data_IF_696459837383
#
_entry.id   IF_696459837383
#
_cell.length_a   1.000
_cell.length_b   1.000
_cell.length_c   1.000
_cell.angle_alpha   90.00
_cell.angle_beta   90.00
_cell.angle_gamma   90.00
#
_symmetry.space_group_name_H-M   'P 1'
#
loop_
_entity.id
_entity.type
_entity.pdbx_description
1 polymer ?
#
# COMPACT_ATOMS: atom_id res chain seq x y z
N UNK A 1 17.45 1.38 11.73
CA UNK A 1 18.03 0.97 10.25
C UNK A 1 18.46 -0.94 10.20
N UNK A 2 18.05 -1.07 11.89
CA UNK A 2 17.89 -2.57 12.08
C UNK A 2 16.56 -3.14 12.29
N UNK A 3 15.67 -3.11 12.11
CA UNK A 3 14.38 -3.52 12.04
C UNK A 3 13.60 -3.40 10.37
N UNK A 4 14.45 -3.45 9.25
CA UNK A 4 13.74 -3.52 8.29
C UNK A 4 14.94 -3.85 7.06
N UNK A 5 15.13 -5.44 7.38
CA UNK A 5 16.44 -5.97 6.49
C UNK A 5 16.64 -7.01 7.23
N UNK A 6 16.67 -8.49 6.36
CA UNK A 6 17.51 -9.59 6.26
C UNK A 6 18.97 -9.56 6.93
N UNK A 7 19.12 -10.25 7.73
CA UNK A 7 20.49 -10.18 8.55
C UNK A 7 21.66 -10.60 7.52
N UNK A 8 21.87 -9.81 6.45
CA UNK A 8 22.83 -9.40 5.03
C UNK A 8 23.70 -8.84 5.39
N UNK A 9 23.32 -7.80 6.42
CA UNK A 9 24.92 -6.72 6.60
C UNK A 9 26.14 -7.89 7.43
N UNK A 10 25.81 -8.92 8.04
CA UNK A 10 26.87 -9.90 8.22
C UNK A 10 27.56 -10.78 7.28
N UNK A 11 28.64 -10.46 6.54
CA UNK A 11 29.38 -10.89 6.06
C UNK A 11 30.26 -10.88 4.50
N UNK A 12 31.39 -10.43 4.74
CA UNK A 12 32.08 -10.67 3.42
C UNK A 12 31.95 -12.16 2.77
N UNK A 13 31.63 -12.08 1.69
CA UNK A 13 31.63 -13.60 0.97
C UNK A 13 32.46 -13.73 -0.45
N UNK A 14 33.89 -14.36 0.07
CA UNK A 14 34.54 -14.19 -1.26
C UNK A 14 33.49 -15.49 -2.65
N UNK A 15 33.32 -14.96 -3.32
CA UNK A 15 32.56 -15.42 -4.61
C UNK A 15 32.85 -16.73 -4.87
N UNK A 16 34.02 -17.57 -4.62
CA UNK A 16 34.47 -18.75 -4.65
C UNK A 16 33.90 -20.24 -3.83
N UNK A 17 32.88 -19.91 -2.60
CA UNK A 17 32.44 -20.68 -1.59
C UNK A 17 30.79 -20.84 -1.37
N UNK A 18 30.18 -20.15 -3.01
CA UNK A 18 28.80 -20.12 -2.52
C UNK A 18 27.94 -20.92 -3.51
N UNK A 19 27.18 -22.23 -3.77
CA UNK A 19 27.08 -23.09 -5.04
C UNK A 19 26.04 -21.47 -5.44
N UNK A 20 25.83 -21.95 -6.91
CA UNK A 20 25.22 -20.75 -7.25
C UNK A 20 23.56 -20.33 -7.23
N UNK A 21 22.38 -21.86 -6.72
CA UNK A 21 21.56 -21.20 -6.34
C UNK A 21 21.90 -20.43 -4.97
N UNK A 22 22.55 -20.85 -4.31
CA UNK A 22 22.13 -19.74 -3.22
C UNK A 22 22.83 -18.02 -3.50
N UNK A 23 23.97 -18.32 -4.51
CA UNK A 23 24.37 -16.91 -5.14
C UNK A 23 22.63 -16.26 -5.65
N UNK A 24 22.10 -16.72 -6.33
CA UNK A 24 21.02 -16.46 -7.02
C UNK A 24 19.78 -15.84 -5.54
N UNK A 25 19.40 -16.65 -4.80
CA UNK A 25 18.34 -16.85 -3.84
C UNK A 25 19.07 -15.46 -3.06
N UNK A 26 20.01 -14.73 -2.72
CA UNK A 26 20.99 -13.69 -1.96
C UNK A 26 20.78 -12.52 -3.07
N UNK A 27 21.20 -12.52 -4.49
CA UNK A 27 20.95 -11.35 -5.23
C UNK A 27 19.28 -11.14 -5.57
N UNK A 28 18.69 -12.07 -5.31
CA UNK A 28 17.01 -12.06 -6.16
C UNK A 28 16.64 -11.47 -4.48
N UNK A 29 16.52 -11.90 -3.32
CA UNK A 29 16.59 -10.88 -2.08
C UNK A 29 17.13 -10.11 -2.11
N UNK A 30 18.62 -9.78 -2.60
CA UNK A 30 18.15 -8.21 -2.31
C UNK A 30 17.93 -7.31 -3.21
N UNK A 31 17.54 -7.71 -4.22
CA UNK A 31 16.68 -6.86 -5.33
C UNK A 31 15.27 -6.90 -4.94
N UNK A 32 14.56 -7.66 -4.33
CA UNK A 32 13.55 -7.28 -3.75
C UNK A 32 13.24 -6.68 -2.98
N UNK A 33 14.56 -6.51 -1.52
CA UNK A 33 14.79 -5.36 -0.64
C UNK A 33 14.80 -3.99 -1.48
N UNK A 34 15.44 -3.94 -2.40
CA UNK A 34 15.79 -2.49 -3.08
C UNK A 34 14.43 -1.66 -3.36
N UNK A 35 13.44 -3.18 -4.22
CA UNK A 35 12.38 -2.58 -5.00
C UNK A 35 11.38 -2.37 -4.05
N UNK A 36 11.44 -2.88 -3.17
CA UNK A 36 10.38 -2.39 -1.72
C UNK A 36 10.73 -1.64 -1.20
N UNK A 37 12.29 -1.05 -0.72
CA UNK A 37 12.21 0.17 -0.28
C UNK A 37 11.72 1.58 -0.64
N UNK A 38 10.96 1.96 0.53
CA UNK A 38 10.73 3.11 0.06
C UNK A 38 11.32 4.69 -0.24
N UNK A 39 11.52 4.75 -1.25
CA UNK A 39 12.44 5.65 -1.86
C UNK A 39 11.43 7.09 -1.75
N UNK A 40 11.61 8.20 -1.08
CA UNK A 40 10.55 9.62 -1.02
C UNK A 40 10.58 9.96 -2.82
N UNK A 41 9.87 10.04 -2.92
CA UNK A 41 9.09 10.38 -4.49
C UNK A 41 9.51 11.93 -4.60
N UNK A 42 10.58 12.47 -3.91
CA UNK A 42 11.07 13.74 -4.20
C UNK A 42 11.00 14.46 -3.30
N UNK A 43 10.96 16.02 -3.46
CA UNK A 43 10.79 16.63 -2.20
C UNK A 43 9.09 17.10 -2.07
N UNK A 44 9.20 17.88 -0.70
CA UNK A 44 8.02 18.56 -0.53
C UNK A 44 8.31 20.01 -0.93
N UNK A 45 6.84 20.39 -1.53
CA UNK A 45 6.93 21.64 -1.51
C UNK A 45 5.99 22.47 -0.88
N UNK A 46 6.00 23.05 0.06
CA UNK A 46 4.90 23.80 1.01
C UNK A 46 3.97 24.16 0.37
N UNK A 47 2.34 23.89 0.69
CA UNK A 47 0.84 23.64 0.19
C UNK A 47 1.03 23.19 -0.76
N UNK A 48 1.58 22.08 -1.44
CA UNK A 48 1.02 21.86 -2.39
C UNK A 48 1.20 19.97 -1.87
N UNK A 49 0.17 19.82 -1.58
CA UNK A 49 -0.21 18.03 -1.45
C UNK A 49 0.17 17.46 -2.79
N UNK A 50 0.86 16.24 -2.52
CA UNK A 50 0.95 15.47 -3.70
C UNK A 50 -0.60 14.81 -4.50
N UNK A 51 -0.25 14.87 -5.98
CA UNK A 51 -1.38 14.61 -6.60
C UNK A 51 -1.10 13.70 -8.11
N UNK A 52 -2.75 13.49 -8.20
CA UNK A 52 -2.49 12.60 -9.65
C UNK A 52 -1.52 11.02 -8.91
N UNK A 53 -0.73 10.26 -10.00
CA UNK A 53 -0.26 8.81 -9.31
C UNK A 53 0.57 9.15 -7.72
N UNK A 54 1.32 10.09 -7.95
CA UNK A 54 2.34 10.44 -6.57
C UNK A 54 0.93 10.48 -5.22
N UNK A 55 0.00 10.66 -5.30
CA UNK A 55 -1.02 10.96 -4.35
C UNK A 55 -1.43 9.34 -4.05
N UNK A 56 -1.54 8.49 -5.25
CA UNK A 56 -1.39 7.06 -5.48
C UNK A 56 -0.87 6.37 -4.45
N UNK A 57 0.53 6.62 -5.10
CA UNK A 57 1.37 5.57 -3.81
C UNK A 57 1.84 6.23 -2.65
N UNK A 58 1.70 7.77 -2.47
CA UNK A 58 2.14 8.11 -1.03
C UNK A 58 0.69 7.60 -0.20
N UNK A 59 -0.50 6.83 -0.57
CA UNK A 59 -1.94 6.55 0.16
C UNK A 59 -1.41 4.57 0.55
N UNK A 60 -1.06 4.40 -0.58
CA UNK A 60 -1.00 2.92 -1.00
C UNK A 60 0.37 2.68 0.05
N UNK A 61 1.23 3.84 0.41
CA UNK A 61 2.96 3.53 1.23
C UNK A 61 2.08 4.44 2.79
N UNK A 62 1.66 4.88 2.91
CA UNK A 62 0.77 5.18 4.67
C UNK A 62 -0.11 3.93 4.98
N UNK A 63 -0.71 3.42 3.97
CA UNK A 63 -1.81 2.34 4.40
C UNK A 63 -1.12 0.64 4.39
N UNK A 64 0.19 0.76 3.68
CA UNK A 64 1.19 -0.26 3.28
C UNK A 64 1.27 -0.84 5.22
N UNK A 65 0.57 -0.22 6.71
CA UNK A 65 0.93 -1.00 7.64
C UNK A 65 -0.58 -0.74 7.71
N UNK A 66 -0.45 -1.05 9.55
CA UNK A 66 -1.69 -1.27 10.46
C UNK A 66 -2.08 0.07 11.05
N UNK A 67 -3.27 1.25 10.55
CA UNK A 67 -2.91 2.47 10.77
C UNK A 67 -4.69 2.21 12.42
N UNK A 68 -4.35 3.01 13.50
CA UNK A 68 -5.16 3.16 14.19
C UNK A 68 -6.93 3.24 13.85
N UNK A 69 -7.59 2.41 14.20
CA UNK A 69 -8.78 2.24 13.22
C UNK A 69 -8.90 1.52 12.12
N UNK A 70 -7.74 0.91 11.73
CA UNK A 70 -7.95 0.53 10.10
C UNK A 70 -6.80 -0.94 9.81
N UNK A 71 -6.91 -1.56 8.82
CA UNK A 71 -6.47 -2.73 8.84
C UNK A 71 -5.31 -2.21 7.36
N UNK A 72 -4.26 -2.80 7.52
CA UNK A 72 -3.35 -3.01 6.23
C UNK A 72 -3.72 -2.89 5.24
N UNK A 73 -3.77 -2.10 4.29
CA UNK A 73 -4.37 -2.17 3.13
C UNK A 73 -3.27 -3.33 2.28
N UNK A 74 -2.17 -3.34 2.10
CA UNK A 74 -1.32 -4.26 1.54
C UNK A 74 -1.66 -6.17 1.90
N UNK A 75 -2.28 -5.94 3.84
CA UNK A 75 -2.56 -7.41 3.85
C UNK A 75 -3.73 -7.44 3.71
N UNK A 76 -4.76 -6.55 3.84
CA UNK A 76 -6.16 -7.00 2.96
C UNK A 76 -5.93 -7.31 1.71
N UNK A 77 -5.62 -6.56 0.40
CA UNK A 77 -5.75 -6.99 -0.47
C UNK A 77 -4.61 -8.83 -0.83
N UNK A 78 -3.91 -8.79 -0.13
CA UNK A 78 -3.07 -10.05 -0.14
C UNK A 78 -4.61 -10.79 0.21
N UNK A 79 -4.78 -10.96 1.21
CA UNK A 79 -5.66 -11.19 1.89
C UNK A 79 -6.75 -12.15 0.29
N UNK A 80 -7.16 -10.82 -0.16
CA UNK A 80 -8.21 -11.16 -1.11
C UNK A 80 -7.89 -12.00 -2.33
N UNK A 81 -6.79 -11.55 -2.82
CA UNK A 81 -5.92 -12.62 -3.66
C UNK A 81 -5.50 -13.97 -3.50
N UNK A 82 -5.68 -14.31 -2.01
CA UNK A 82 -5.57 -15.66 -1.25
C UNK A 82 -3.93 -15.77 -1.24
N UNK A 83 -2.99 -14.72 -1.28
CA UNK A 83 -1.84 -14.59 -0.67
C UNK A 83 -1.80 -14.98 1.01
N UNK A 84 -1.04 -15.82 0.92
CA UNK A 84 -0.39 -15.77 2.33
C UNK A 84 0.82 -14.49 2.92
N UNK A 85 0.28 -13.55 3.75
CA UNK A 85 1.36 -12.35 3.67
C UNK A 85 2.54 -12.29 4.62
N UNK A 86 2.65 -13.35 5.28
CA UNK A 86 3.64 -13.48 6.31
C UNK A 86 4.43 -14.05 5.25
N UNK A 87 4.25 -15.53 4.56
CA UNK A 87 5.11 -16.06 3.33
C UNK A 87 5.37 -15.41 2.37
N UNK A 88 4.63 -13.97 1.86
CA UNK A 88 4.84 -13.41 0.84
C UNK A 88 5.72 -12.36 1.34
N UNK A 89 6.16 -12.02 2.66
CA UNK A 89 7.25 -11.10 3.08
C UNK A 89 8.66 -11.81 3.31
N UNK A 90 8.02 -12.63 4.24
CA UNK A 90 8.97 -13.76 4.69
C UNK A 90 10.07 -14.85 2.77
N UNK A 91 9.38 -14.96 2.58
CA UNK A 91 9.59 -16.18 1.64
C UNK A 91 9.23 -15.55 0.50
N UNK A 92 10.24 -14.46 -0.51
CA UNK A 92 9.47 -14.18 -1.56
C UNK A 92 9.79 -15.00 -2.76
N UNK A 93 11.10 -15.53 -2.68
CA UNK A 93 11.33 -16.28 -3.72
C UNK A 93 10.79 -17.76 -3.60
N UNK A 94 10.06 -18.23 -2.72
CA UNK A 94 9.71 -19.33 -3.05
C UNK A 94 8.37 -19.15 -3.93
N UNK A 95 8.11 -20.70 -4.53
CA UNK A 95 7.09 -20.82 -5.37
C UNK A 95 5.65 -21.53 -4.52
N UNK A 96 4.45 -20.78 -4.78
CA UNK A 96 3.13 -21.39 -4.66
C UNK A 96 2.77 -22.16 -5.53
N UNK A 97 2.16 -23.33 -5.52
CA UNK A 97 1.47 -24.16 -6.70
C UNK A 97 0.00 -23.30 -6.20
N UNK A 98 -0.28 -22.89 -5.67
CA UNK A 98 -1.91 -22.61 -6.10
C UNK A 98 -2.27 -20.98 -6.35
N UNK A 99 -1.00 -20.23 -5.98
CA UNK A 99 -1.24 -18.83 -7.18
C UNK A 99 -0.18 -19.01 -8.18
N UNK A 100 0.92 -20.68 -8.68
CA UNK A 100 1.16 -20.70 -9.94
C UNK A 100 2.43 -19.43 -9.98
N UNK A 101 3.22 -18.99 -9.40
CA UNK A 101 3.82 -18.10 -9.53
C UNK A 101 4.61 -17.91 -7.88
N UNK A 102 5.78 -17.16 -7.57
CA UNK A 102 6.45 -16.85 -6.52
C UNK A 102 5.59 -15.69 -5.97
N UNK A 103 6.20 -15.94 -4.39
CA UNK A 103 5.65 -14.78 -3.25
C UNK A 103 6.31 -13.30 -3.95
N UNK A 104 7.19 -13.12 -5.01
CA UNK A 104 7.93 -11.84 -4.82
C UNK A 104 7.13 -11.49 -5.69
N UNK A 105 6.47 -12.23 -7.46
CA UNK A 105 5.85 -12.13 -8.43
C UNK A 105 4.16 -11.78 -7.66
N UNK A 106 3.83 -12.17 -6.17
CA UNK A 106 2.76 -12.20 -5.71
C UNK A 106 2.27 -11.05 -5.00
N UNK A 107 3.37 -10.66 -4.33
CA UNK A 107 3.65 -9.08 -3.92
C UNK A 107 3.96 -7.91 -5.16
N UNK A 108 4.11 -8.09 -5.84
CA UNK A 108 4.10 -7.01 -6.93
C UNK A 108 2.77 -6.83 -7.33
N UNK A 109 1.73 -8.25 -7.58
CA UNK A 109 0.37 -7.96 -7.86
C UNK A 109 -0.35 -7.79 -6.82
N UNK A 110 -0.15 -8.17 -5.65
CA UNK A 110 -0.60 -7.20 -4.10
C UNK A 110 -1.02 -5.74 -4.76
N UNK A 111 0.45 -5.08 -4.73
CA UNK A 111 0.74 -3.78 -4.83
C UNK A 111 0.10 -3.03 -5.89
N UNK A 112 0.41 -3.57 -7.25
CA UNK A 112 -0.99 -3.34 -8.31
C UNK A 112 -1.98 -2.98 -8.23
N UNK A 113 -2.77 -3.88 -7.54
CA UNK A 113 -4.70 -4.48 -7.14
C UNK A 113 -4.36 -3.42 -5.93
N UNK A 114 -3.25 -2.68 -5.00
CA UNK A 114 -3.55 -1.48 -4.09
C UNK A 114 -3.12 -0.22 -4.74
N UNK A 115 -2.77 -0.10 -5.90
CA UNK A 115 -2.31 1.25 -6.37
C UNK A 115 -4.03 1.55 -7.48
N UNK A 116 -4.40 0.41 -8.49
CA UNK A 116 -5.35 0.42 -9.08
C UNK A 116 -6.53 0.58 -8.23
N UNK A 117 -6.95 0.46 -6.60
CA UNK A 117 -8.30 0.54 -6.18
C UNK A 117 -7.81 1.84 -5.44
N UNK A 118 -6.41 2.39 -5.15
CA UNK A 118 -6.90 3.76 -4.72
C UNK A 118 -6.78 5.06 -5.71
N UNK A 119 -6.01 4.32 -6.75
CA UNK A 119 -6.01 5.30 -7.69
C UNK A 119 -7.79 5.38 -8.42
N UNK A 120 -8.40 4.35 -8.68
CA UNK A 120 -10.22 4.32 -8.52
C UNK A 120 -11.10 5.56 -7.82
N UNK A 121 -10.24 5.14 -6.89
CA UNK A 121 -10.81 5.92 -5.58
C UNK A 121 -10.51 7.66 -5.74
N UNK A 122 -9.26 8.20 -6.05
CA UNK A 122 -8.84 8.98 -6.33
C UNK A 122 -9.52 9.40 -7.34
N UNK A 123 -9.57 8.90 -8.74
CA UNK A 123 -10.56 9.70 -10.13
C UNK A 123 -11.85 10.12 -9.29
N UNK A 124 -12.29 9.18 -8.25
CA UNK A 124 -14.13 9.89 -7.88
C UNK A 124 -13.87 11.00 -7.37
N UNK A 125 -12.41 11.79 -6.26
CA UNK A 125 -12.31 12.53 -5.91
C UNK A 125 -12.49 11.79 -4.25
N UNK A 126 -12.01 10.43 -4.02
CA UNK A 126 -12.71 9.43 -2.43
C UNK A 126 -14.29 9.92 -2.31
N UNK A 127 -14.69 10.02 -3.15
CA UNK A 127 -16.45 10.28 -2.17
C UNK A 127 -17.14 9.02 -3.30
N UNK A 128 -16.97 8.05 -2.66
CA UNK A 128 -17.37 6.66 -2.86
C UNK A 128 -18.67 6.11 -2.67
N UNK A 129 -19.73 5.86 -2.85
CA UNK A 129 -20.69 5.23 -1.77
C UNK A 129 -20.38 3.60 -1.28
N UNK A 130 -20.91 3.26 0.33
CA UNK A 130 -20.80 2.46 0.41
C UNK A 130 -21.35 1.28 -0.42
N UNK A 131 -22.74 1.48 -1.01
CA UNK A 131 -23.36 0.17 -1.70
C UNK A 131 -23.98 1.00 -2.67
N UNK A 132 -24.52 0.02 -3.37
CA UNK A 132 -25.93 0.32 -4.31
C UNK A 132 -27.22 0.75 -3.42
N UNK A 133 -27.28 0.75 -2.39
CA UNK A 133 -28.51 1.27 -1.66
C UNK A 133 -28.42 2.71 -1.54
N UNK A 134 -26.60 3.36 -1.21
CA UNK A 134 -26.57 4.61 -1.08
C UNK A 134 -25.97 5.39 -2.65
N UNK A 135 -25.82 4.32 -3.35
CA UNK A 135 -25.73 4.67 -4.86
C UNK A 135 -26.40 5.84 -5.59
N UNK A 136 -26.64 6.68 -5.96
CA UNK A 136 -27.04 7.28 -6.79
C UNK A 136 -27.59 6.59 -8.17
N UNK A 137 -28.16 7.45 -9.04
CA UNK A 137 -28.67 6.82 -10.54
C UNK A 137 -27.55 7.21 -11.78
N UNK A 138 -26.17 8.01 -10.94
CA UNK A 138 -25.28 8.05 -11.88
C UNK A 138 -23.73 7.44 -11.19
N UNK A 139 -24.14 6.74 -10.19
CA UNK A 139 -22.84 6.03 -9.11
C UNK A 139 -22.51 4.99 -10.00
N UNK A 140 -21.67 4.58 -10.70
CA UNK A 140 -21.19 3.25 -11.65
C UNK A 140 -20.34 2.63 -10.74
N UNK A 141 -19.61 3.00 -9.18
CA UNK A 141 -18.86 2.20 -8.38
C UNK A 141 -19.20 2.60 -7.19
N UNK A 142 -19.66 1.59 -6.45
CA UNK A 142 -19.07 1.89 -5.14
C UNK A 142 -18.34 0.63 -4.25
N UNK A 143 -17.78 0.63 -3.11
CA UNK A 143 -16.89 0.22 -2.41
C UNK A 143 -17.32 -1.27 -2.52
N UNK A 144 -18.56 -1.87 -2.13
CA UNK A 144 -18.80 -2.99 -2.47
C UNK A 144 -18.67 -3.37 -3.94
N UNK A 145 -19.09 -3.00 -4.16
CA UNK A 145 -18.19 -3.80 -6.16
C UNK A 145 -16.68 -3.62 -6.31
N UNK A 146 -16.09 -2.32 -5.85
CA UNK A 146 -14.50 -2.12 -6.14
C UNK A 146 -14.01 -3.57 -5.36
N UNK A 147 -14.52 -3.96 -3.84
CA UNK A 147 -13.48 -5.14 -3.12
C UNK A 147 -14.15 -6.31 -3.46
N UNK A 148 -15.49 -6.42 -4.22
CA UNK A 148 -15.85 -8.12 -4.66
C UNK A 148 -15.01 -8.73 -6.25
N UNK A 149 -14.68 -7.73 -6.48
CA UNK A 149 -14.21 -7.22 -8.37
C UNK A 149 -12.82 -8.00 -8.16
N UNK A 150 -12.39 -7.83 -7.25
CA UNK A 150 -11.14 -8.49 -6.93
C UNK A 150 -10.76 -9.66 -6.97
N UNK A 151 -10.26 -10.40 -8.02
CA UNK A 151 -10.13 -11.98 -8.44
C UNK A 151 -8.96 -12.55 -7.71
N UNK A 152 -9.45 -13.48 -7.23
CA UNK A 152 -8.45 -14.28 -6.50
C UNK A 152 -6.89 -14.68 -7.48
N UNK A 153 -5.74 -14.58 -7.15
CA UNK A 153 -4.62 -15.08 -8.26
C UNK A 153 -4.62 -16.71 -8.01
N UNK A 154 -4.50 -17.54 -9.42
CA UNK A 154 -4.67 -18.60 -9.55
C UNK A 154 -5.65 -19.74 -9.16
N UNK A 155 -5.39 -20.89 -8.40
CA UNK A 155 -6.37 -21.65 -8.07
C UNK A 155 -6.11 -21.01 -6.34
N UNK A 156 -6.14 -20.41 -5.88
CA UNK A 156 -6.01 -19.64 -4.37
C UNK A 156 -7.41 -19.48 -3.96
N UNK A 157 -7.28 -19.06 -2.74
CA UNK A 157 -9.10 -18.93 -2.08
C UNK A 157 -8.65 -17.53 -1.16
N UNK A 158 -9.72 -16.98 -1.59
CA UNK A 158 -9.95 -15.58 -0.50
C UNK A 158 -9.10 -16.04 0.96
N UNK A 159 -8.57 -14.89 2.00
CA UNK A 159 -9.05 -15.57 3.41
C UNK A 159 -10.36 -14.64 4.04
N UNK A 160 -11.09 -15.59 4.77
CA UNK A 160 -12.25 -15.23 5.63
C UNK A 160 -11.90 -13.83 5.97
N UNK A 161 -13.18 -13.26 5.99
CA UNK A 161 -13.31 -11.61 6.43
C UNK A 161 -12.06 -10.87 5.22
N UNK A 162 -11.34 -11.25 4.49
CA UNK A 162 -10.40 -10.70 3.73
C UNK A 162 -11.23 -9.39 2.64
N UNK A 163 -12.03 -9.46 2.59
CA UNK A 163 -12.96 -8.28 1.75
C UNK A 163 -13.60 -7.37 2.69
N UNK A 164 -13.96 -7.63 3.96
CA UNK A 164 -14.07 -7.28 4.94
C UNK A 164 -13.16 -5.63 5.77
N UNK A 165 -12.12 -6.48 5.53
CA UNK A 165 -10.38 -5.49 5.90
C UNK A 165 -10.56 -5.08 4.77
N UNK A 166 -10.21 -5.02 3.94
CA UNK A 166 -10.14 -4.40 2.85
C UNK A 166 -11.15 -3.37 2.63
N UNK A 167 -12.18 -3.71 2.78
CA UNK A 167 -13.50 -2.50 2.69
C UNK A 167 -13.16 -0.96 4.09
N UNK A 168 -12.41 -1.86 5.15
CA UNK A 168 -12.19 -1.20 6.16
C UNK A 168 -11.21 -0.28 5.61
N UNK A 169 -9.96 -0.84 5.06
CA UNK A 169 -8.96 -0.01 4.73
C UNK A 169 -9.09 0.74 3.71
N UNK A 170 -10.16 0.52 2.33
CA UNK A 170 -10.26 1.74 1.42
C UNK A 170 -11.37 2.46 2.57
N UNK A 171 -12.44 2.41 2.89
CA UNK A 171 -12.96 3.53 4.00
C UNK A 171 -12.08 4.57 4.87
N UNK A 172 -11.14 3.93 5.51
CA UNK A 172 -10.27 4.57 6.08
C UNK A 172 -9.27 5.59 5.33
N UNK A 173 -8.99 5.36 4.33
CA UNK A 173 -8.33 6.03 2.55
C UNK A 173 -8.93 6.91 2.77
N UNK A 174 -10.62 6.68 2.01
CA UNK A 174 -11.64 8.53 1.96
C UNK A 174 -11.65 8.84 3.27
N UNK A 175 -12.09 8.50 4.22
CA UNK A 175 -12.34 9.36 5.13
C UNK A 175 -11.34 10.02 5.87
N UNK A 176 -10.26 9.35 6.05
CA UNK A 176 -9.24 9.80 7.27
C UNK A 176 -7.78 9.96 6.24
N UNK A 177 -7.28 9.04 5.51
CA UNK A 177 -5.79 9.18 4.87
C UNK A 177 -5.58 10.60 4.18
N UNK A 178 -6.82 10.84 3.01
CA UNK A 178 -7.18 11.57 1.45
C UNK A 178 -6.75 12.61 2.19
N UNK A 179 -7.52 12.97 3.01
CA UNK A 179 -8.43 14.36 3.50
C UNK A 179 -6.96 15.12 4.54
N UNK A 180 -6.23 13.94 5.46
CA UNK A 180 -4.76 14.55 6.22
C UNK A 180 -4.10 14.81 5.50
N UNK A 181 -4.11 13.99 3.97
CA UNK A 181 -2.72 14.52 3.25
C UNK A 181 -3.19 15.52 2.29
N UNK A 182 -4.48 15.45 1.96
CA UNK A 182 -5.15 16.84 1.54
C UNK A 182 -4.94 18.59 2.62
N UNK A 183 -4.64 18.50 3.80
CA UNK A 183 -4.21 19.43 4.78
C UNK A 183 -3.13 19.89 4.47
N UNK A 184 -2.27 19.35 3.61
CA UNK A 184 -1.04 19.85 3.14
C UNK A 184 -1.21 21.33 2.97
N UNK A 185 -2.59 21.40 1.80
CA UNK A 185 -3.09 23.21 1.36
C UNK A 185 -2.45 23.85 2.06
N UNK A 186 -3.09 23.93 3.65
CA UNK A 186 -3.00 24.88 4.60
C UNK A 186 -1.90 25.36 5.35
N UNK A 187 -1.13 24.66 4.94
CA UNK A 187 0.57 25.16 5.38
C UNK A 187 1.15 26.49 5.16
N UNK A 188 0.59 27.34 3.95
CA UNK A 188 1.05 28.03 4.09
C UNK A 188 0.53 29.50 4.74
N UNK A 189 -1.01 29.12 4.49
CA UNK A 189 -2.14 29.46 5.22
C UNK A 189 -0.92 29.91 7.07
N UNK A 190 -0.80 28.89 7.90
CA UNK A 190 -0.43 28.48 8.88
C UNK A 190 0.66 29.38 8.99
N UNK A 191 1.37 29.57 8.00
CA UNK A 191 2.96 30.04 7.95
C UNK A 191 2.51 31.36 8.22
N UNK A 192 1.72 32.01 7.22
CA UNK A 192 1.13 33.11 7.60
C UNK A 192 0.60 33.32 8.86
N UNK A 193 -0.26 32.93 9.42
CA UNK A 193 -1.06 33.18 10.74
C UNK A 193 0.19 33.04 12.12
N UNK A 194 0.64 32.36 12.00
CA UNK A 194 2.02 32.36 12.85
C UNK A 194 2.69 33.65 12.87
N UNK A 195 3.68 34.28 11.13
CA UNK A 195 4.01 35.76 11.59
C UNK A 195 3.26 36.57 11.69
N UNK A 196 1.77 36.55 11.56
CA UNK A 196 0.86 37.69 11.96
C UNK A 196 0.64 37.44 13.57
N UNK A 197 1.32 36.78 14.04
CA UNK A 197 0.96 36.42 16.23
C UNK A 197 -0.35 35.86 16.01
N UNK A 198 -1.41 35.17 14.88
CA UNK A 198 -2.36 34.85 15.58
C UNK A 198 -2.02 33.15 15.80
N UNK A 199 -3.42 32.77 15.80
CA UNK A 199 -3.08 31.15 16.75
C UNK A 199 -3.20 30.33 15.14
N UNK A 200 -2.40 29.24 15.95
CA UNK A 200 -2.54 28.29 14.57
C UNK A 200 -2.50 26.95 15.63
N UNK A 201 -3.82 26.21 14.85
CA UNK A 201 -3.96 25.19 15.73
C UNK A 201 -2.56 23.94 15.72
N UNK A 202 -2.52 22.97 17.13
CA UNK A 202 -1.57 22.05 17.00
C UNK A 202 -2.15 20.95 16.14
N UNK A 203 -1.64 20.26 15.80
CA UNK A 203 -1.54 19.18 14.42
C UNK A 203 -1.89 17.84 15.84
N UNK A 204 -2.98 16.58 14.73
CA UNK A 204 -3.27 15.92 15.31
C UNK A 204 -3.82 14.76 13.77
#
# INVERSE_FOLDING_TARGET
PDEAGSTLAEGEVAGADLAIDDLVERVHAYLTDVKTTQIRMGLHTLGEPPADDRLVEYLVALTRLENPGAPSLRESVAGVLGVDYDQMRERPGAYDENLGMTYAEAADRVHEVSCDLVATLAERGFDVPESEREAGPDDEVNMNLLVVDVDTIGDARARSGAHDDLREALAYICEEAAPRVGGARAEVGNVADALAGEYVPPGG
#
